data_IF_398978958596
#
_entry.id   IF_398978958596
#
_cell.length_a   1.000
_cell.length_b   1.000
_cell.length_c   1.000
_cell.angle_alpha   90.00
_cell.angle_beta   90.00
_cell.angle_gamma   90.00
#
_symmetry.space_group_name_H-M   'P 1'
#
loop_
_entity.id
_entity.type
_entity.pdbx_description
1 polymer ?
#
# COMPACT_ATOMS: atom_id res chain seq x y z
N UNK A 1 -1.30 -8.72 -17.54
CA UNK A 1 -0.91 -7.29 -17.02
C UNK A 1 -0.66 -7.00 -15.82
N UNK A 2 0.73 -6.86 -15.13
CA UNK A 2 1.09 -6.66 -13.87
C UNK A 2 0.59 -5.49 -13.03
N UNK A 3 0.04 -5.73 -12.92
CA UNK A 3 -0.88 -4.46 -11.64
C UNK A 3 0.27 -3.84 -10.74
N UNK A 4 1.21 -2.90 -10.84
CA UNK A 4 2.33 -2.57 -10.09
C UNK A 4 1.86 -1.38 -8.90
N UNK A 5 0.76 -1.31 -8.90
CA UNK A 5 -0.26 -0.41 -7.56
C UNK A 5 -1.41 -1.19 -7.04
N UNK A 6 -1.24 -0.98 -6.05
CA UNK A 6 -2.66 -1.32 -5.11
C UNK A 6 -3.79 -0.24 -4.96
N UNK A 7 -4.87 -0.82 -5.18
CA UNK A 7 -5.99 0.19 -4.69
C UNK A 7 -6.56 -0.04 -3.12
N UNK A 8 -6.49 0.91 -2.51
CA UNK A 8 -7.23 0.96 -1.24
C UNK A 8 -7.88 -0.42 -0.94
N UNK A 9 -8.68 -1.20 -1.81
CA UNK A 9 -9.76 -2.21 -1.77
C UNK A 9 -8.98 -3.06 -1.58
N UNK A 10 -7.52 -3.66 -2.41
CA UNK A 10 -6.80 -4.29 -2.55
C UNK A 10 -5.86 -4.39 -1.15
N UNK A 11 -5.60 -3.39 -1.00
CA UNK A 11 -5.12 -3.65 0.73
C UNK A 11 -5.66 -3.61 1.80
N UNK A 12 -6.76 -2.87 1.77
CA UNK A 12 -7.97 -3.56 2.66
C UNK A 12 -8.09 -5.24 2.68
N UNK A 13 -8.35 -5.53 1.47
CA UNK A 13 -8.24 -7.01 1.45
C UNK A 13 -7.28 -7.98 2.09
N UNK A 14 -5.77 -7.34 1.51
CA UNK A 14 -4.87 -7.89 1.94
C UNK A 14 -4.52 -8.04 3.51
N UNK A 15 -4.97 -6.68 3.84
CA UNK A 15 -4.22 -6.54 5.45
C UNK A 15 -5.66 -7.45 6.22
N UNK A 16 -7.18 -7.33 5.67
CA UNK A 16 -8.09 -7.73 6.61
C UNK A 16 -8.52 -6.99 7.24
N UNK A 17 -8.70 -5.34 7.29
CA UNK A 17 -9.30 -4.16 7.61
C UNK A 17 -10.16 -3.93 6.40
N UNK A 18 -11.19 -2.77 7.53
CA UNK A 18 -11.80 -1.96 6.14
C UNK A 18 -11.26 -0.87 5.42
N UNK A 19 -12.09 -1.08 4.42
CA UNK A 19 -11.37 0.08 3.38
C UNK A 19 -11.44 1.58 3.74
N UNK A 20 -12.06 1.76 4.99
CA UNK A 20 -11.95 3.34 5.92
C UNK A 20 -10.32 3.15 6.40
N UNK A 21 -10.56 2.67 6.93
CA UNK A 21 -8.69 1.93 7.62
C UNK A 21 -7.35 2.12 6.64
N UNK A 22 -8.48 1.14 5.40
CA UNK A 22 -7.04 1.14 4.35
C UNK A 22 -6.62 2.34 3.55
N UNK A 23 -7.61 3.39 3.65
CA UNK A 23 -7.42 4.66 3.08
C UNK A 23 -6.58 5.81 4.55
N UNK A 24 -6.72 5.34 5.14
CA UNK A 24 -5.62 6.01 6.18
C UNK A 24 -4.71 5.84 6.36
N UNK A 25 -4.29 4.09 5.57
CA UNK A 25 -2.68 3.66 5.86
C UNK A 25 -2.25 4.10 4.68
N UNK A 26 -2.67 4.45 3.78
CA UNK A 26 -2.23 4.83 1.97
C UNK A 26 -1.98 6.37 2.32
N UNK A 27 -2.57 7.24 3.33
CA UNK A 27 -2.75 8.24 3.29
C UNK A 27 -1.35 8.61 4.46
N UNK A 28 -0.91 7.80 4.84
CA UNK A 28 0.12 7.76 6.00
C UNK A 28 1.81 7.42 4.69
N UNK A 29 1.53 6.31 4.08
CA UNK A 29 2.48 5.95 3.27
C UNK A 29 2.62 6.63 2.35
N UNK A 30 1.61 7.69 1.36
CA UNK A 30 1.45 8.67 0.90
C UNK A 30 2.82 9.53 1.06
N UNK A 31 2.65 9.89 2.75
CA UNK A 31 3.32 11.07 2.87
C UNK A 31 4.66 10.72 2.78
N UNK A 32 5.02 9.28 3.54
CA UNK A 32 6.13 8.51 3.76
C UNK A 32 7.20 9.01 2.27
N UNK A 33 6.41 8.22 1.53
CA UNK A 33 7.00 8.18 -0.07
C UNK A 33 6.82 9.71 -0.53
N UNK A 34 6.16 10.97 -0.66
CA UNK A 34 6.77 11.99 -0.82
C UNK A 34 7.66 12.71 0.06
N UNK A 35 7.68 12.45 1.28
CA UNK A 35 8.93 12.85 1.92
C UNK A 35 10.29 12.10 1.49
N UNK A 36 10.31 11.09 1.01
CA UNK A 36 11.42 10.79 0.10
C UNK A 36 11.87 10.84 -1.16
N UNK A 37 10.97 11.56 -1.74
CA UNK A 37 10.67 12.14 -3.17
C UNK A 37 10.38 11.32 -3.99
N UNK A 38 9.47 10.31 -3.65
CA UNK A 38 9.15 9.53 -4.54
C UNK A 38 7.89 10.23 -5.46
N UNK A 39 6.83 9.76 -6.27
CA UNK A 39 5.70 9.58 -6.60
C UNK A 39 4.29 9.05 -6.36
N UNK A 40 3.84 9.50 -5.27
CA UNK A 40 2.81 9.41 -4.48
C UNK A 40 1.00 9.24 -5.07
N UNK A 41 0.41 8.22 -5.62
CA UNK A 41 -1.09 8.65 -6.26
C UNK A 41 -2.30 8.12 -5.01
N UNK A 42 -2.93 9.53 -4.74
CA UNK A 42 -4.18 9.12 -3.67
C UNK A 42 -5.00 7.81 -4.09
N UNK A 43 -4.99 7.33 -2.98
CA UNK A 43 -5.98 6.07 -2.79
C UNK A 43 -4.97 4.79 -3.55
N UNK A 44 -3.78 4.69 -3.40
CA UNK A 44 -3.00 3.36 -4.41
C UNK A 44 -1.58 3.47 -3.30
N UNK A 45 -1.23 2.59 -3.45
CA UNK A 45 0.37 2.37 -3.09
C UNK A 45 0.84 1.63 -3.74
N UNK A 46 2.27 1.95 -4.38
CA UNK A 46 2.86 0.57 -5.13
C UNK A 46 2.81 -0.43 -4.80
N UNK A 47 3.03 -1.61 -4.85
CA UNK A 47 3.26 -2.79 -4.85
C UNK A 47 4.38 -3.41 -3.93
N UNK A 48 5.11 -3.08 -4.83
CA UNK A 48 6.61 -3.10 -3.66
C UNK A 48 7.34 -2.11 -2.67
N UNK A 49 6.25 -1.12 -2.37
CA UNK A 49 6.51 -0.76 -0.86
C UNK A 49 5.63 -1.05 0.13
N UNK A 50 4.38 -1.95 -0.48
CA UNK A 50 3.08 -2.82 0.24
C UNK A 50 3.92 -3.21 1.09
N UNK A 51 4.83 -4.14 0.46
CA UNK A 51 5.19 -5.58 0.32
C UNK A 51 6.23 -5.80 0.94
N UNK A 52 7.47 -4.38 1.25
CA UNK A 52 8.28 -3.94 1.98
C UNK A 52 8.16 -3.43 3.01
N UNK A 53 6.31 -2.88 3.54
CA UNK A 53 6.19 -1.96 5.05
C UNK A 53 5.40 -3.17 5.57
N UNK A 54 4.92 -4.40 5.00
CA UNK A 54 4.19 -5.52 5.37
C UNK A 54 5.21 -6.48 5.18
N UNK A 55 6.08 -6.40 5.42
CA UNK A 55 6.99 -7.74 6.41
C UNK A 55 6.18 -8.56 6.98
N UNK A 56 5.78 -9.70 6.44
CA UNK A 56 5.55 -10.50 6.40
C UNK A 56 4.30 -11.12 5.56
N UNK A 57 3.79 -10.54 4.68
CA UNK A 57 3.25 -11.01 3.32
C UNK A 57 4.24 -11.45 2.13
N UNK A 58 5.80 -11.14 2.19
CA UNK A 58 6.38 -11.74 1.71
C UNK A 58 7.34 -13.60 2.20
N UNK A 59 6.33 -13.87 1.27
CA UNK A 59 7.38 -15.74 1.66
C UNK A 59 6.85 -15.88 3.51
N UNK A 60 5.01 -16.75 3.60
CA UNK A 60 5.26 -18.00 4.14
C UNK A 60 5.75 -18.82 2.68
N UNK A 61 6.99 -19.16 2.49
CA UNK A 61 7.34 -20.68 1.71
C UNK A 61 7.09 -21.84 2.37
#
# INVERSE_FOLDING_TARGET
>A
MTKRYLSAKEVAELLGIAESTAYAVIRGWNKELKAQGYFTKAGSVPRAYFEKKCYGYGEAQ
#
